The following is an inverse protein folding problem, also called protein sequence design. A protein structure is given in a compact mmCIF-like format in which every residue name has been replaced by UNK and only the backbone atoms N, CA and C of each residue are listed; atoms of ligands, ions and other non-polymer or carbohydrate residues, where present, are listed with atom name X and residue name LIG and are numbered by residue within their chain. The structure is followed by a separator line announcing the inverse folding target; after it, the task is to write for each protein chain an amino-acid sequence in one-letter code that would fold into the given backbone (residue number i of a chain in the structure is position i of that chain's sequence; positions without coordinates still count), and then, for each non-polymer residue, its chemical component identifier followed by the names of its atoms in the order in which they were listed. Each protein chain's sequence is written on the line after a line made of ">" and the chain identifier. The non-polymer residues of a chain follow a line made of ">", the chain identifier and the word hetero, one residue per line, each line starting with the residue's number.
data_IF_082366362748
#
_entry.id   IF_082366362748
#
_cell.length_a   1.000
_cell.length_b   1.000
_cell.length_c   1.000
_cell.angle_alpha   90.00
_cell.angle_beta   90.00
_cell.angle_gamma   90.00
#
_symmetry.space_group_name_H-M   'P 1'
#
loop_
_entity.id
_entity.type
_entity.pdbx_description
1 polymer ?
#
# COMPACT_ATOMS: atom_id res chain seq x y z
N UNK A 1 1.77 4.41 -11.99
CA UNK A 1 1.30 3.20 -10.29
C UNK A 1 0.52 3.46 -9.88
N UNK A 2 0.29 2.34 -9.46
CA UNK A 2 -1.32 1.89 -8.39
C UNK A 2 -0.39 1.53 -7.25
N UNK A 3 -1.33 1.69 -6.22
CA UNK A 3 -1.24 1.92 -4.96
C UNK A 3 -2.24 0.44 -4.35
N UNK A 4 -1.84 0.13 -3.43
CA UNK A 4 -2.83 -0.89 -2.73
C UNK A 4 -3.09 -0.15 -0.92
N UNK A 5 -3.95 -0.02 -0.86
CA UNK A 5 -4.48 1.17 0.65
C UNK A 5 -4.93 0.27 1.51
N UNK A 6 -4.19 0.18 2.61
CA UNK A 6 -4.32 -0.33 3.68
C UNK A 6 -5.76 0.11 4.75
N UNK A 7 -6.66 -0.72 5.01
CA UNK A 7 -7.62 -0.16 5.71
C UNK A 7 -7.67 0.63 6.54
N UNK A 8 -6.24 1.18 7.49
CA UNK A 8 -5.64 1.90 8.47
C UNK A 8 -6.02 3.37 8.36
N UNK A 9 -6.29 3.73 6.78
CA UNK A 9 -5.97 4.62 5.87
C UNK A 9 -7.23 5.28 6.38
N UNK A 10 -7.23 7.00 6.38
CA UNK A 10 -8.48 7.60 6.26
C UNK A 10 -9.22 7.39 5.13
N UNK A 11 -10.72 7.62 5.47
CA UNK A 11 -11.54 7.84 4.28
C UNK A 11 -10.97 8.70 3.00
N UNK A 12 -11.03 10.27 3.64
CA UNK A 12 -10.11 11.43 2.94
C UNK A 12 -9.29 11.18 2.20
N UNK A 13 -7.89 10.56 2.69
CA UNK A 13 -6.72 9.99 2.34
C UNK A 13 -7.20 8.85 0.86
N UNK A 14 -7.45 7.52 1.73
CA UNK A 14 -8.31 7.26 0.09
C UNK A 14 -8.71 7.43 -0.89
N UNK A 15 -9.57 8.39 -0.52
CA UNK A 15 -10.26 9.26 -1.56
C UNK A 15 -9.07 10.16 -2.79
N UNK A 16 -8.61 10.89 -1.69
CA UNK A 16 -7.14 11.44 -2.55
C UNK A 16 -6.47 11.23 -2.95
N UNK A 17 -6.13 9.86 -2.81
CA UNK A 17 -4.79 8.88 -3.52
C UNK A 17 -5.48 8.13 -4.47
N UNK A 18 -6.81 7.70 -4.61
CA UNK A 18 -7.63 6.96 -5.40
C UNK A 18 -7.52 8.02 -6.97
N UNK A 19 -7.51 9.44 -6.42
CA UNK A 19 -7.78 10.37 -7.66
C UNK A 19 -6.05 10.34 -8.47
N UNK A 20 -5.53 10.74 -7.14
CA UNK A 20 -4.25 10.75 -7.92
C UNK A 20 -3.60 9.79 -8.64
N UNK A 21 -3.83 8.31 -7.97
CA UNK A 21 -3.34 7.05 -8.67
C UNK A 21 -4.12 6.41 -8.85
N UNK A 22 -4.87 6.45 -10.50
CA UNK A 22 -5.81 5.91 -10.86
C UNK A 22 -5.18 4.10 -11.15
N UNK A 23 -6.61 3.55 -10.83
CA UNK A 23 -6.18 2.67 -10.61
C UNK A 23 -5.45 1.37 -9.51
N UNK A 24 -5.65 2.45 -8.34
CA UNK A 24 -5.81 1.76 -7.22
C UNK A 24 -6.20 0.80 -6.57
N UNK A 25 -6.16 0.35 -5.65
CA UNK A 25 -6.82 -0.76 -4.58
C UNK A 25 -7.10 -0.45 -3.70
N UNK A 26 -7.99 -1.13 -2.47
CA UNK A 26 -7.85 -0.66 -1.24
C UNK A 26 -8.29 -2.25 -1.00
N UNK A 27 -7.75 -2.82 -0.14
CA UNK A 27 -7.43 -4.33 0.58
C UNK A 27 -8.86 -4.55 0.90
N UNK A 28 -9.85 -3.86 1.19
CA UNK A 28 -11.49 -4.15 1.40
C UNK A 28 -11.88 -4.63 -0.12
N UNK A 29 -11.69 -3.86 -1.00
CA UNK A 29 -11.65 -3.69 -2.48
C UNK A 29 -11.73 -4.84 -2.62
N UNK A 30 -10.64 -5.66 -2.71
CA UNK A 30 -10.21 -6.95 -3.13
C UNK A 30 -10.27 -8.39 -2.42
N UNK A 31 -10.68 -7.72 -0.90
CA UNK A 31 -11.40 -8.76 -0.43
C UNK A 31 -9.88 -9.50 0.48
N UNK A 32 -9.32 -8.33 1.16
CA UNK A 32 -7.58 -8.77 1.86
C UNK A 32 -8.29 -8.12 3.04
N UNK A 33 -9.31 -7.78 3.26
CA UNK A 33 -9.45 -6.80 4.54
C UNK A 33 -9.48 -8.42 5.94
N UNK A 34 -9.26 -9.16 5.48
CA UNK A 34 -8.88 -10.51 6.77
C UNK A 34 -7.65 -11.13 6.99
N UNK A 35 -7.37 -10.51 5.45
CA UNK A 35 -5.50 -11.17 4.91
C UNK A 35 -4.69 -11.28 6.20
N UNK A 36 -3.60 -11.45 6.32
CA UNK A 36 -2.58 -11.68 7.11
C UNK A 36 -1.76 -10.30 6.19
N UNK A 37 -0.78 -10.06 7.14
CA UNK A 37 0.09 -8.74 6.22
C UNK A 37 1.24 -9.51 5.17
N UNK A 38 1.41 -10.75 5.14
CA UNK A 38 2.50 -11.67 4.01
C UNK A 38 1.22 -11.45 2.86
N UNK A 39 0.22 -11.95 3.38
CA UNK A 39 -0.48 -12.38 2.12
C UNK A 39 -0.95 -10.94 0.65
N UNK A 40 -1.05 -9.96 2.21
CA UNK A 40 -1.42 -8.82 1.56
C UNK A 40 -0.29 -8.22 0.54
N UNK A 41 1.52 -8.60 1.42
CA UNK A 41 2.44 -8.24 0.89
C UNK A 41 2.63 -9.05 -0.71
N UNK A 42 2.47 -11.01 -0.71
CA UNK A 42 2.28 -11.24 -1.53
C UNK A 42 1.31 -10.86 -2.71
N UNK A 43 0.66 -10.59 -2.46
CA UNK A 43 -0.58 -10.04 -3.51
C UNK A 43 0.06 -8.61 -4.16
N UNK A 44 0.44 -7.34 -3.24
CA UNK A 44 0.93 -6.31 -3.98
C UNK A 44 2.05 -6.71 -4.79
N UNK A 45 3.01 -7.55 -4.72
CA UNK A 45 4.16 -7.85 -5.11
C UNK A 45 3.80 -8.46 -7.03
N UNK A 46 2.93 -9.37 -6.91
CA UNK A 46 2.23 -9.96 -7.49
C UNK A 46 1.69 -9.23 -8.78
N UNK A 47 0.60 -8.02 -7.94
CA UNK A 47 0.09 -7.18 -9.15
C UNK A 47 0.97 -5.90 -9.31
N UNK A 48 2.14 -5.90 -9.36
CA UNK A 48 3.10 -5.04 -9.01
C UNK A 48 2.06 -3.46 -8.46
N UNK A 49 1.66 -3.46 -7.34
CA UNK A 49 1.13 -2.43 -6.27
C UNK A 49 2.08 -1.74 -5.39
N UNK A 50 2.23 -0.61 -4.81
CA UNK A 50 2.83 0.19 -4.29
C UNK A 50 1.91 0.11 -2.51
N UNK A 51 2.36 -0.64 -1.38
CA UNK A 51 1.64 -0.71 -0.80
C UNK A 51 1.86 0.80 0.31
N UNK A 52 0.69 1.33 0.76
CA UNK A 52 0.61 2.33 1.56
C UNK A 52 -0.50 1.78 2.73
N UNK A 53 0.56 1.97 4.02
CA UNK A 53 0.04 1.88 5.42
C UNK A 53 0.66 2.80 6.16
N UNK A 54 -0.50 3.14 7.54
CA UNK A 54 0.18 3.68 8.81
C UNK A 54 0.96 2.40 9.83
N UNK A 55 0.65 1.29 9.04
CA UNK A 55 1.76 0.09 10.60
C UNK A 55 2.98 -0.21 9.82
N UNK A 56 4.19 -0.21 10.86
CA UNK A 56 5.44 -0.65 10.75
C UNK A 56 5.63 -1.93 10.13
N UNK A 57 4.59 -2.77 10.33
CA UNK A 57 4.78 -4.43 9.90
C UNK A 57 5.41 -4.60 8.58
N UNK A 58 4.65 -3.77 7.60
CA UNK A 58 5.08 -3.97 6.11
C UNK A 58 6.29 -3.06 5.91
N UNK A 59 6.28 -2.17 6.74
CA UNK A 59 8.00 -1.72 6.51
C UNK A 59 9.08 -2.54 7.06
N UNK A 60 8.94 -3.52 8.08
CA UNK A 60 9.28 -4.55 8.53
C UNK A 60 9.77 -5.25 7.50
N UNK A 61 8.66 -6.18 6.48
CA UNK A 61 8.62 -7.09 5.94
C UNK A 61 9.52 -6.26 4.60
N UNK A 62 9.30 -5.03 4.04
CA UNK A 62 9.89 -4.78 3.02
C UNK A 62 11.75 -5.05 3.53
N UNK A 63 12.11 -4.34 5.01
CA UNK A 63 13.38 -4.09 4.95
C UNK A 63 13.89 -6.13 4.94
N UNK A 64 13.20 -7.04 5.45
CA UNK A 64 13.19 -8.48 5.25
C UNK A 64 13.68 -9.08 4.15
N UNK A 65 12.58 -8.24 3.14
CA UNK A 65 12.22 -9.25 1.77
C UNK A 65 12.86 -8.37 0.26
N UNK A 66 12.97 -7.25 0.90
CA UNK A 66 12.92 -6.33 -0.32
C UNK A 66 12.19 -6.04 -1.30
N UNK A 67 12.03 -5.03 -2.23
CA UNK A 67 10.95 -4.66 -3.09
C UNK A 67 10.85 -6.34 -4.27
N UNK A 68 9.99 -6.08 -5.29
CA UNK A 68 8.83 -5.77 -4.85
C UNK A 68 8.11 -6.63 -3.81
N UNK A 69 7.10 -5.99 -2.76
CA UNK A 69 6.59 -4.57 -3.26
C UNK A 69 7.00 -3.42 -2.82
N UNK A 70 6.73 -1.87 -3.33
CA UNK A 70 7.51 -1.37 -2.11
C UNK A 70 6.78 -0.74 -1.39
N UNK A 71 6.84 -0.08 -0.27
CA UNK A 71 5.75 0.07 0.56
C UNK A 71 5.91 1.81 1.03
N UNK A 72 5.19 2.42 1.61
CA UNK A 72 5.04 4.08 1.75
C UNK A 72 4.64 4.00 3.17
N UNK A 73 5.20 5.02 3.61
CA UNK A 73 4.20 5.19 5.31
C UNK A 73 3.17 6.60 4.77
N UNK A 74 2.23 6.48 5.18
CA UNK A 74 0.98 7.80 5.29
C UNK A 74 1.39 8.67 6.26
N UNK A 75 1.31 9.77 6.60
CA UNK A 75 1.35 10.42 5.31
C UNK A 75 1.97 11.18 4.66
N UNK A 76 2.88 10.42 4.20
CA UNK A 76 4.46 11.05 3.40
C UNK A 76 5.01 9.76 2.09
N UNK A 77 3.49 9.38 1.78
CA UNK A 77 3.44 8.98 0.36
C UNK A 77 3.25 9.48 -0.57
N UNK A 78 3.11 10.65 -0.99
CA UNK A 78 3.29 11.76 -1.75
C UNK A 78 5.27 11.87 -2.26
N UNK A 79 6.10 12.30 -1.14
CA UNK A 79 7.24 12.82 -0.49
C UNK A 79 8.05 11.40 -1.06
N UNK A 80 7.24 10.80 -0.74
CA UNK A 80 8.13 9.19 -0.81
C UNK A 80 7.93 8.71 -2.42
N UNK A 81 6.52 9.14 -2.97
CA UNK A 81 6.92 8.45 -4.59
C UNK A 81 7.30 9.22 -5.42
N UNK A 82 7.23 10.91 -5.30
CA UNK A 82 7.96 11.74 -5.67
C UNK A 82 9.37 11.87 -5.78
N UNK A 83 10.10 11.53 -4.65
CA UNK A 83 10.98 11.45 -4.48
C UNK A 83 12.15 10.21 -5.13
N UNK A 84 11.41 9.20 -5.36
CA UNK A 84 11.73 7.77 -5.61
C UNK A 84 11.44 7.39 -7.27
#
# INVERSE_FOLDING_TARGET
>A
MRLLLDQNLSRHLVRQLTVEFPGSEHVTGVDLDTATDVEIWEYAADQGLVIVSKDSDFRQLAFLNGPPPKVVGAPDVRVGLISG
#
